data_IF_824903923740
#
_entry.id   IF_824903923740
#
_cell.length_a   1.000
_cell.length_b   1.000
_cell.length_c   1.000
_cell.angle_alpha   90.00
_cell.angle_beta   90.00
_cell.angle_gamma   90.00
#
_symmetry.space_group_name_H-M   'P 1'
#
loop_
_entity.id
_entity.type
_entity.pdbx_description
1 polymer ?
#
# COMPACT_ATOMS: atom_id res chain seq x y z
N UNK A 1 -35.55 44.08 9.67
CA UNK A 1 -34.14 43.94 9.48
C UNK A 1 -33.44 43.07 9.48
N UNK A 2 -33.27 43.30 11.01
CA UNK A 2 -32.44 42.80 12.03
C UNK A 2 -32.28 41.23 11.50
N UNK A 3 -33.27 40.93 12.04
CA UNK A 3 -34.12 39.32 12.07
C UNK A 3 -33.45 38.57 10.99
N UNK A 4 -33.98 39.14 9.62
CA UNK A 4 -33.27 39.17 8.33
C UNK A 4 -32.01 38.42 8.25
N UNK A 5 -30.70 39.96 8.90
CA UNK A 5 -29.68 40.03 8.64
C UNK A 5 -28.74 38.58 9.26
N UNK A 6 -29.69 38.70 10.64
CA UNK A 6 -29.15 37.40 11.78
C UNK A 6 -29.09 35.95 11.26
N UNK A 7 -30.35 35.69 10.56
CA UNK A 7 -30.71 34.53 9.97
C UNK A 7 -30.27 34.49 8.60
N UNK A 8 -29.66 35.15 7.53
CA UNK A 8 -28.67 35.39 6.74
C UNK A 8 -27.34 34.79 7.03
N UNK A 9 -27.16 35.85 7.99
CA UNK A 9 -25.52 35.55 8.53
C UNK A 9 -25.10 33.87 9.18
N UNK A 10 -26.25 33.43 10.01
CA UNK A 10 -26.30 32.08 10.41
C UNK A 10 -26.33 31.25 9.43
N UNK A 11 -27.01 31.24 8.37
CA UNK A 11 -27.32 30.54 7.43
C UNK A 11 -25.70 30.27 6.72
N UNK A 12 -25.51 31.58 6.44
CA UNK A 12 -23.71 31.25 5.53
C UNK A 12 -22.80 30.47 6.47
N UNK A 13 -23.17 30.94 7.81
CA UNK A 13 -22.09 30.22 8.56
C UNK A 13 -21.88 28.55 8.21
N UNK A 14 -23.67 28.17 8.38
CA UNK A 14 -24.13 26.67 8.44
C UNK A 14 -23.51 26.42 7.19
N UNK A 15 -23.88 27.14 5.98
CA UNK A 15 -23.03 26.83 4.76
C UNK A 15 -22.10 26.17 4.48
N UNK A 16 -20.99 27.48 5.06
CA UNK A 16 -19.12 27.36 4.91
C UNK A 16 -19.00 25.62 6.11
N UNK A 17 -19.55 25.61 7.12
CA UNK A 17 -19.09 25.05 7.81
C UNK A 17 -19.76 23.18 7.36
N UNK A 18 -20.71 23.02 6.47
CA UNK A 18 -20.86 21.80 5.91
C UNK A 18 -20.07 21.48 4.77
N UNK A 19 -19.62 22.65 3.92
CA UNK A 19 -18.96 22.61 2.53
C UNK A 19 -17.33 22.32 3.45
N UNK A 20 -16.77 22.77 4.00
CA UNK A 20 -15.72 22.29 4.97
C UNK A 20 -15.36 20.67 5.16
N UNK A 21 -16.53 20.10 6.20
CA UNK A 21 -16.77 18.98 6.29
C UNK A 21 -16.58 17.94 5.30
N UNK A 22 -17.45 18.85 3.97
CA UNK A 22 -17.61 17.80 2.60
C UNK A 22 -16.18 17.30 2.32
N UNK A 23 -15.18 18.19 2.38
CA UNK A 23 -13.69 17.88 1.62
C UNK A 23 -13.06 17.39 2.57
N UNK A 24 -12.75 17.20 4.32
CA UNK A 24 -12.57 16.66 5.27
C UNK A 24 -12.83 14.99 4.97
N UNK A 25 -14.57 14.53 4.36
CA UNK A 25 -14.93 13.66 4.53
C UNK A 25 -14.74 12.57 3.14
N UNK A 26 -14.46 13.50 2.26
CA UNK A 26 -14.06 12.91 0.84
C UNK A 26 -12.33 12.52 0.84
N UNK A 27 -11.43 13.03 1.38
CA UNK A 27 -10.34 12.31 1.96
C UNK A 27 -10.24 11.38 2.88
N UNK A 28 -11.14 11.10 3.97
CA UNK A 28 -11.56 10.10 4.85
C UNK A 28 -11.98 9.12 4.35
N UNK A 29 -12.88 9.42 3.09
CA UNK A 29 -13.53 7.95 2.31
C UNK A 29 -12.11 7.52 1.33
N UNK A 30 -11.31 8.12 0.56
CA UNK A 30 -9.82 7.68 -0.19
C UNK A 30 -9.21 7.01 0.85
N UNK A 31 -8.77 7.49 1.79
CA UNK A 31 -7.71 6.67 2.68
C UNK A 31 -8.37 5.49 3.25
N UNK A 32 -9.79 5.49 3.72
CA UNK A 32 -10.17 4.72 3.74
C UNK A 32 -10.06 3.31 2.46
N UNK A 33 -10.22 3.58 1.66
CA UNK A 33 -10.34 2.96 0.52
C UNK A 33 -9.28 2.43 -0.18
N UNK A 34 -7.99 3.34 0.43
CA UNK A 34 -6.76 2.96 -0.57
C UNK A 34 -6.19 1.80 0.85
N UNK A 35 -6.76 2.14 2.10
CA UNK A 35 -6.45 1.28 3.54
C UNK A 35 -6.84 -0.19 3.03
N UNK A 36 -8.45 0.00 2.90
CA UNK A 36 -8.86 -1.48 2.35
C UNK A 36 -8.04 -2.03 0.96
N UNK A 37 -8.03 -0.97 0.31
CA UNK A 37 -7.06 -2.09 -0.99
C UNK A 37 -5.42 -2.51 -0.59
N UNK A 38 -4.58 -1.41 -0.08
CA UNK A 38 -3.43 -2.05 0.38
C UNK A 38 -3.64 -3.47 1.59
N UNK A 39 -4.91 -3.50 2.64
CA UNK A 39 -4.80 -4.76 3.38
C UNK A 39 -4.73 -5.77 2.25
N UNK A 40 -5.81 -5.64 1.30
CA UNK A 40 -5.97 -6.74 0.44
C UNK A 40 -4.94 -7.64 -0.46
N UNK A 41 -4.03 -6.19 -0.87
CA UNK A 41 -2.28 -6.27 -1.56
C UNK A 41 -1.62 -7.38 -0.74
N UNK A 42 -1.27 -6.92 0.59
CA UNK A 42 -0.91 -7.58 1.28
C UNK A 42 -1.10 -8.92 1.78
N UNK A 43 -2.43 -9.43 2.04
CA UNK A 43 -2.45 -10.73 1.60
C UNK A 43 -2.50 -11.56 0.57
N UNK A 44 -2.53 -10.68 -0.36
CA UNK A 44 -2.42 -11.20 -1.63
C UNK A 44 -0.69 -11.66 -2.09
N UNK A 45 0.49 -10.67 -1.53
CA UNK A 45 1.54 -10.57 -1.44
C UNK A 45 2.63 -11.61 -0.11
N UNK A 46 1.44 -11.71 0.97
CA UNK A 46 1.45 -13.23 1.61
C UNK A 46 1.43 -14.47 1.84
N UNK A 47 0.33 -14.29 0.85
CA UNK A 47 0.09 -15.77 0.25
C UNK A 47 1.27 -16.20 -0.79
N UNK A 48 1.54 -15.15 -2.00
CA UNK A 48 2.48 -15.49 -2.62
C UNK A 48 4.34 -15.74 -1.81
N UNK A 49 4.54 -15.08 -0.93
CA UNK A 49 5.58 -15.18 -0.54
C UNK A 49 5.70 -16.43 0.36
N UNK A 50 4.59 -16.96 0.47
CA UNK A 50 4.27 -17.93 1.65
C UNK A 50 4.57 -19.51 0.77
N UNK A 51 3.77 -19.14 -0.79
CA UNK A 51 3.83 -20.14 -1.67
C UNK A 51 5.26 -20.45 -2.26
N UNK A 52 6.33 -19.90 -2.02
CA UNK A 52 7.84 -20.07 -2.57
C UNK A 52 8.55 -20.40 -1.72
N UNK A 53 9.55 -21.64 -1.64
CA UNK A 53 10.51 -21.99 -1.16
C UNK A 53 11.51 -20.35 -0.39
N UNK A 54 11.49 -20.30 1.22
CA UNK A 54 12.61 -19.38 1.57
C UNK A 54 13.46 -20.16 1.43
N UNK A 55 14.75 -19.30 0.56
CA UNK A 55 16.46 -20.35 1.06
C UNK A 55 16.45 -19.52 1.51
N UNK A 56 17.27 -20.04 2.78
CA UNK A 56 18.35 -19.43 3.84
C UNK A 56 19.69 -19.39 3.03
N UNK A 57 19.70 -19.76 1.80
CA UNK A 57 21.17 -19.47 0.99
C UNK A 57 20.65 -18.94 -0.11
N UNK A 58 21.27 -17.85 -1.25
CA UNK A 58 21.23 -17.39 -2.03
C UNK A 58 21.75 -17.79 -3.44
N UNK A 59 20.60 -19.33 -3.59
CA UNK A 59 21.00 -20.21 -4.54
C UNK A 59 19.87 -20.46 -5.91
N UNK A 60 19.18 -19.42 -6.23
CA UNK A 60 18.73 -19.49 -8.12
C UNK A 60 17.30 -20.39 -7.64
N UNK A 61 16.16 -20.27 -6.59
CA UNK A 61 15.84 -20.86 -6.71
C UNK A 61 14.20 -20.31 -6.10
N UNK A 62 15.00 -19.71 -4.84
CA UNK A 62 14.17 -18.89 -3.51
C UNK A 62 13.93 -17.38 -3.68
N UNK A 63 12.96 -16.86 -3.44
CA UNK A 63 12.89 -15.39 -3.30
C UNK A 63 13.69 -14.58 -2.26
N UNK A 64 14.50 -13.80 -3.00
CA UNK A 64 15.24 -12.83 -2.12
C UNK A 64 14.51 -11.41 -2.04
N UNK A 65 14.05 -10.90 -0.97
CA UNK A 65 14.12 -9.44 -0.59
C UNK A 65 15.03 -8.11 -0.95
N UNK A 66 14.81 -7.32 -1.52
CA UNK A 66 15.83 -6.16 -2.21
C UNK A 66 15.05 -5.18 -1.03
N UNK A 67 16.12 -4.62 -0.55
CA UNK A 67 15.88 -3.20 -0.09
C UNK A 67 15.60 -1.85 -0.76
N UNK A 68 16.58 -1.86 -2.27
CA UNK A 68 16.45 -0.82 -3.04
C UNK A 68 15.59 -0.79 -3.97
N UNK A 69 15.06 -1.74 -4.44
CA UNK A 69 13.86 -2.09 -5.62
C UNK A 69 12.33 -2.44 -5.42
N UNK A 70 11.39 -2.26 -5.49
CA UNK A 70 10.10 -2.68 -5.69
C UNK A 70 9.86 -3.58 -6.17
N UNK A 71 9.52 -5.16 -5.27
CA UNK A 71 9.59 -6.29 -5.64
C UNK A 71 7.98 -6.82 -6.58
N UNK A 72 7.03 -5.79 -5.91
CA UNK A 72 5.73 -6.09 -6.59
C UNK A 72 5.26 -4.67 -7.26
N UNK A 73 4.26 -4.86 -8.02
CA UNK A 73 3.62 -4.02 -8.36
C UNK A 73 2.07 -4.08 -8.82
N UNK A 74 1.00 -3.10 -8.76
CA UNK A 74 -0.22 -2.82 -8.39
C UNK A 74 -0.98 -2.17 -9.13
N UNK A 75 -1.37 -2.42 -9.71
CA UNK A 75 -2.62 -1.68 -10.78
C UNK A 75 -3.22 -1.15 -9.67
N UNK A 76 -4.39 0.21 -9.96
CA UNK A 76 -4.99 1.13 -9.32
C UNK A 76 -6.11 0.29 -8.55
N UNK A 77 -6.41 -0.99 -9.36
CA UNK A 77 -7.52 -1.90 -8.72
C UNK A 77 -6.98 -2.89 -8.03
N UNK A 78 -5.70 -2.58 -7.43
CA UNK A 78 -5.13 -3.56 -6.38
C UNK A 78 -4.51 -4.69 -6.71
N UNK A 79 -4.67 -5.27 -8.13
CA UNK A 79 -4.56 -6.43 -9.07
C UNK A 79 -3.31 -6.48 -9.24
N UNK A 80 -2.29 -7.64 -8.62
CA UNK A 80 -1.02 -7.75 -8.96
C UNK A 80 -0.42 -7.98 -10.24
N UNK A 81 1.09 -7.31 -10.78
CA UNK A 81 0.81 -7.37 -12.11
C UNK A 81 2.02 -8.69 -12.31
N UNK A 82 1.69 -9.25 -13.21
CA UNK A 82 2.10 -10.79 -13.19
C UNK A 82 2.69 -10.23 -14.79
N UNK A 83 3.88 -11.27 -15.07
CA UNK A 83 4.76 -11.26 -16.49
C UNK A 83 3.53 -12.51 -16.62
N UNK A 84 4.08 -12.66 -18.30
CA UNK A 84 2.90 -14.12 -19.20
C UNK A 84 3.40 -15.14 -18.61
N UNK A 85 4.32 -15.26 -17.27
CA UNK A 85 4.06 -17.01 -16.70
C UNK A 85 3.68 -16.35 -15.18
N UNK A 86 2.66 -15.57 -15.31
CA UNK A 86 2.33 -15.79 -13.36
C UNK A 86 3.61 -15.81 -12.58
N UNK A 87 4.09 -14.65 -12.82
CA UNK A 87 5.42 -14.69 -12.02
C UNK A 87 5.33 -13.15 -11.63
N UNK A 88 5.64 -12.34 -10.59
CA UNK A 88 5.60 -10.99 -10.24
C UNK A 88 6.37 -10.44 -11.20
N UNK A 89 5.60 -9.13 -11.86
CA UNK A 89 6.38 -8.53 -12.83
C UNK A 89 7.47 -7.81 -12.34
N UNK A 90 9.13 -7.77 -12.61
CA UNK A 90 10.28 -7.61 -12.52
C UNK A 90 10.16 -5.61 -13.22
N UNK A 91 9.24 -5.28 -13.76
CA UNK A 91 9.36 -3.98 -14.24
C UNK A 91 8.02 -3.24 -14.18
N UNK A 92 7.84 -2.00 -13.69
CA UNK A 92 6.66 -1.36 -13.72
C UNK A 92 5.98 -1.37 -15.04
N UNK A 93 4.29 -1.80 -15.16
CA UNK A 93 3.30 -1.86 -15.97
C UNK A 93 3.34 -0.29 -16.29
N UNK A 94 2.72 -0.29 -17.55
CA UNK A 94 2.59 1.61 -17.69
C UNK A 94 1.22 1.86 -16.89
N UNK A 95 0.69 1.16 -16.19
CA UNK A 95 -0.64 1.06 -15.77
C UNK A 95 -0.49 0.55 -13.89
N UNK A 96 0.67 0.48 -13.33
CA UNK A 96 1.43 0.16 -12.51
C UNK A 96 0.69 1.72 -11.38
N UNK A 97 0.37 1.10 -10.21
CA UNK A 97 -0.35 2.85 -9.37
C UNK A 97 0.01 2.47 -8.04
N UNK A 98 0.21 1.37 -7.32
CA UNK A 98 1.34 1.07 -6.63
C UNK A 98 2.54 0.11 -6.50
N UNK A 99 3.58 0.41 -5.72
CA UNK A 99 4.49 -0.28 -5.48
C UNK A 99 4.87 -0.99 -3.86
N UNK A 100 5.09 -2.19 -3.83
CA UNK A 100 5.52 -2.87 -2.83
C UNK A 100 6.92 -3.22 -2.97
N UNK A 101 8.06 -2.87 -1.77
CA UNK A 101 9.48 -3.10 -1.17
C UNK A 101 9.08 -4.28 -0.25
N UNK A 102 9.72 -5.39 -0.55
CA UNK A 102 9.82 -6.48 0.69
C UNK A 102 10.97 -6.11 1.03
N UNK A 103 11.44 -5.96 2.22
CA UNK A 103 12.54 -5.92 3.20
C UNK A 103 12.70 -7.27 4.05
N UNK A 104 14.03 -7.89 4.41
CA UNK A 104 13.84 -9.08 5.12
C UNK A 104 14.46 -8.54 6.65
N UNK A 105 13.64 -8.58 8.35
CA UNK A 105 14.64 -8.02 9.22
C UNK A 105 15.17 -9.26 9.91
N UNK A 106 16.27 -8.98 9.90
CA UNK A 106 16.89 -10.59 10.65
C UNK A 106 16.48 -10.46 12.22
N UNK A 107 15.68 -11.62 12.66
CA UNK A 107 15.34 -11.63 13.95
C UNK A 107 16.59 -12.27 14.61
N UNK A 108 16.88 -12.19 15.86
CA UNK A 108 17.66 -12.91 17.01
C UNK A 108 17.60 -14.25 17.23
N UNK A 109 16.76 -14.85 16.36
CA UNK A 109 15.99 -16.47 16.42
C UNK A 109 15.75 -17.14 15.19
N UNK A 110 16.42 -18.53 15.55
CA UNK A 110 16.18 -18.83 13.67
C UNK A 110 15.38 -19.64 13.22
N UNK A 111 14.04 -18.95 14.06
CA UNK A 111 12.70 -19.75 13.49
C UNK A 111 11.81 -19.09 12.76
N UNK A 112 11.98 -18.02 12.94
CA UNK A 112 11.18 -16.70 12.42
C UNK A 112 11.52 -15.94 11.75
N UNK A 113 11.89 -15.40 9.57
CA UNK A 113 11.93 -14.17 9.24
C UNK A 113 10.48 -13.52 9.57
N UNK A 114 10.97 -12.64 9.57
CA UNK A 114 9.64 -10.88 8.83
C UNK A 114 10.48 -10.51 8.13
N UNK A 115 8.79 -10.16 7.58
CA UNK A 115 9.28 -9.31 6.03
C UNK A 115 8.34 -8.23 6.41
N UNK A 116 9.20 -7.25 6.25
CA UNK A 116 8.68 -5.82 5.56
C UNK A 116 7.91 -5.05 4.95
N UNK A 117 7.19 -5.35 4.65
CA UNK A 117 6.35 -5.05 3.09
C UNK A 117 6.03 -3.25 3.19
N UNK A 118 6.79 -2.40 2.07
CA UNK A 118 6.26 -1.14 2.05
C UNK A 118 5.59 -0.75 0.64
N UNK A 119 4.24 -0.67 1.11
CA UNK A 119 3.45 -0.38 -0.34
C UNK A 119 3.80 1.57 -0.55
N UNK A 120 3.85 1.90 -1.81
CA UNK A 120 3.92 3.27 -1.99
C UNK A 120 3.26 3.75 -3.34
N UNK A 121 2.51 5.12 -3.13
CA UNK A 121 1.76 5.46 -4.16
C UNK A 121 1.11 7.15 -4.10
N UNK A 122 0.59 7.79 -5.32
CA UNK A 122 1.05 7.12 -6.36
C UNK A 122 2.61 7.06 -7.44
N UNK A 123 2.55 6.01 -8.11
CA UNK A 123 3.97 5.53 -8.67
C UNK A 123 4.63 6.81 -9.42
N UNK A 124 3.53 7.42 -10.28
CA UNK A 124 3.77 8.58 -11.22
C UNK A 124 3.35 9.80 -10.35
N UNK A 125 3.57 9.88 -9.19
CA UNK A 125 3.21 11.07 -8.47
C UNK A 125 5.54 11.74 -8.07
N UNK A 126 5.56 13.13 -7.99
CA UNK A 126 6.55 13.27 -7.61
C UNK A 126 6.86 12.74 -6.30
N UNK A 127 7.88 12.47 -5.89
CA UNK A 127 8.38 11.86 -4.23
C UNK A 127 7.55 12.54 -3.40
N UNK A 128 7.50 13.59 -3.37
CA UNK A 128 6.74 14.82 -1.97
C UNK A 128 5.60 14.39 -1.91
N UNK A 129 4.92 13.72 -2.90
CA UNK A 129 3.38 13.72 -2.84
C UNK A 129 3.22 12.57 -2.88
N UNK A 130 4.42 11.26 -2.53
CA UNK A 130 3.94 9.71 -2.79
C UNK A 130 3.53 9.53 -0.98
N UNK A 131 2.21 8.71 -0.92
CA UNK A 131 2.18 8.31 0.54
C UNK A 131 2.71 6.84 0.49
N UNK A 132 2.94 6.35 1.40
CA UNK A 132 3.69 5.23 1.98
C UNK A 132 2.91 4.27 2.94
N UNK A 133 3.01 3.02 2.95
CA UNK A 133 2.01 2.34 4.10
C UNK A 133 2.87 1.28 4.15
N UNK A 134 3.85 0.65 5.60
CA UNK A 134 4.26 -0.71 5.92
C UNK A 134 3.66 -1.37 6.75
N UNK A 135 3.62 -2.57 6.52
CA UNK A 135 2.91 -3.88 6.70
C UNK A 135 3.85 -5.13 7.03
N UNK A 136 3.80 -5.36 8.21
CA UNK A 136 4.14 -6.33 8.66
C UNK A 136 3.50 -8.12 9.10
N UNK A 137 4.62 -8.55 7.79
CA UNK A 137 4.36 -10.39 8.16
C UNK A 137 5.58 -11.44 8.84
N UNK A 138 4.89 -12.18 9.38
CA UNK A 138 6.13 -13.47 9.63
C UNK A 138 5.84 -14.43 9.00
N UNK A 139 7.09 -14.87 8.69
CA UNK A 139 6.91 -16.28 7.78
C UNK A 139 7.66 -17.37 8.86
N UNK A 140 7.09 -18.42 8.59
CA UNK A 140 8.26 -19.79 9.22
C UNK A 140 9.02 -20.13 8.07
N UNK A 141 10.48 -20.07 8.65
CA UNK A 141 11.59 -20.29 7.65
C UNK A 141 11.49 -22.43 8.29
N UNK A 142 11.15 -22.65 7.09
CA UNK A 142 10.69 -24.09 6.95
C UNK A 142 12.10 -24.74 7.06
N UNK A 143 12.57 -25.72 8.23
CA UNK A 143 12.98 -26.72 8.23
C UNK A 143 12.69 -27.92 8.18
#
# INVERSE_FOLDING_TARGET
MLEVALALGLFAFAIISILGLLAVTMNLDQDSANDTTVTRMSEETGAWLRSQPFATSHTAAAYAPTDTTPDFYYDAAGRMALTSTGAPATTAPADAYFSCTVTRRATPSNAMDVLVMTYSWPLKAQEAHRKTRRMHISISSGY
#
